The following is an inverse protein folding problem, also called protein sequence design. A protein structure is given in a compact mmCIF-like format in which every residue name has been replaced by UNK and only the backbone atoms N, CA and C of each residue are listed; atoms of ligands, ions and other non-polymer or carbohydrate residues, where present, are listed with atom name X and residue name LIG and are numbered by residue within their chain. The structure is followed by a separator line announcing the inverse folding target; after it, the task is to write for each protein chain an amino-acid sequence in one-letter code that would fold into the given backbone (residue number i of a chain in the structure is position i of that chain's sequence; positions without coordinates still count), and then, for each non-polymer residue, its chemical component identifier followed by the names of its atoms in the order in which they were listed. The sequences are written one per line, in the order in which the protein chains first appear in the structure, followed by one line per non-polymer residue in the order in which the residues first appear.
data_IF_104933837664
#
_entry.id   IF_104933837664
#
_cell.length_a   1.000
_cell.length_b   1.000
_cell.length_c   1.000
_cell.angle_alpha   90.00
_cell.angle_beta   90.00
_cell.angle_gamma   90.00
#
_symmetry.space_group_name_H-M   'P 1'
#
loop_
_entity.id
_entity.type
_entity.pdbx_description
1 polymer ?
#
# COMPACT_ATOMS: atom_id res chain seq x y z
N UNK A 1 -35.31 15.52 -6.71
CA UNK A 1 -34.72 16.60 -6.93
C UNK A 1 -34.66 16.84 -8.40
N UNK A 2 -34.57 17.77 -9.43
CA UNK A 2 -33.85 18.66 -10.18
C UNK A 2 -33.21 19.31 -10.40
N UNK A 3 -32.43 19.72 -11.44
CA UNK A 3 -30.90 20.73 -11.70
C UNK A 3 -31.69 21.83 -11.33
N UNK A 4 -33.08 21.86 -11.21
CA UNK A 4 -33.56 23.67 -10.94
C UNK A 4 -33.37 23.65 -9.06
N UNK A 5 -33.57 22.51 -8.72
CA UNK A 5 -33.36 22.98 -7.24
C UNK A 5 -31.77 23.25 -6.58
N UNK A 6 -31.15 22.92 -7.40
CA UNK A 6 -29.44 23.74 -7.12
C UNK A 6 -29.01 24.87 -7.49
N UNK A 7 -30.31 25.69 -7.93
CA UNK A 7 -30.33 27.23 -7.91
C UNK A 7 -30.38 27.54 -6.37
N UNK A 8 -29.76 28.80 -6.61
CA UNK A 8 -29.66 29.49 -5.24
C UNK A 8 -29.31 28.79 -3.87
N UNK A 9 -28.28 28.18 -4.21
CA UNK A 9 -27.48 27.30 -2.72
C UNK A 9 -26.97 28.26 -1.74
N UNK A 10 -27.25 28.43 -0.52
CA UNK A 10 -26.70 28.61 0.63
C UNK A 10 -25.40 27.73 1.11
N UNK A 11 -24.70 28.54 1.12
CA UNK A 11 -23.36 27.42 1.47
C UNK A 11 -23.40 27.78 3.15
N UNK A 12 -24.25 26.83 3.82
CA UNK A 12 -24.02 26.41 5.49
C UNK A 12 -22.70 25.60 5.74
N UNK A 13 -21.86 25.48 5.25
CA UNK A 13 -20.52 24.51 5.68
C UNK A 13 -20.20 23.44 5.22
N UNK A 14 -18.91 22.95 5.48
CA UNK A 14 -18.08 21.06 5.32
C UNK A 14 -18.03 20.48 6.17
N UNK A 15 -18.86 19.63 5.77
CA UNK A 15 -18.43 17.85 6.70
C UNK A 15 -17.22 17.25 5.85
N UNK A 16 -16.45 17.11 6.98
CA UNK A 16 -15.42 16.15 6.78
C UNK A 16 -15.50 14.67 7.54
N UNK A 17 -15.10 13.92 6.63
CA UNK A 17 -15.21 12.39 7.22
C UNK A 17 -13.75 11.99 7.27
N UNK A 18 -13.49 10.87 8.00
CA UNK A 18 -12.13 10.57 7.91
C UNK A 18 -12.06 9.21 8.16
N UNK A 19 -11.90 7.55 7.61
CA UNK A 19 -11.96 6.97 8.24
C UNK A 19 -10.15 6.87 9.13
N UNK A 20 -10.32 6.35 10.13
CA UNK A 20 -8.50 6.46 10.88
C UNK A 20 -7.90 5.21 10.76
N UNK A 21 -6.57 5.09 10.49
CA UNK A 21 -5.93 3.91 10.44
C UNK A 21 -6.08 3.52 11.97
N UNK A 22 -6.22 1.86 11.97
CA UNK A 22 -6.40 0.98 12.91
C UNK A 22 -4.57 1.03 13.71
N UNK A 23 -4.85 1.60 15.08
CA UNK A 23 -3.76 1.78 16.01
C UNK A 23 -2.60 0.76 16.10
N UNK A 24 -2.88 -0.23 15.81
CA UNK A 24 -1.92 -1.17 15.46
C UNK A 24 -1.19 -1.36 14.59
N UNK A 25 -1.57 -0.70 13.07
CA UNK A 25 -0.95 -0.31 12.24
C UNK A 25 0.54 0.49 12.16
N UNK A 26 0.61 1.30 13.13
CA UNK A 26 1.81 2.06 13.81
C UNK A 26 2.51 1.51 14.51
N UNK A 27 2.32 0.67 15.02
CA UNK A 27 3.57 -0.78 15.71
C UNK A 27 3.86 -1.13 14.69
N UNK A 28 3.10 -1.92 14.04
CA UNK A 28 3.25 -3.10 13.15
C UNK A 28 4.78 -2.12 12.31
N UNK A 29 4.15 -1.11 11.61
CA UNK A 29 5.47 -0.04 10.81
C UNK A 29 6.47 -0.41 11.24
N UNK A 30 6.27 0.11 12.43
CA UNK A 30 7.59 0.36 13.27
C UNK A 30 8.52 -0.56 13.42
N UNK A 31 7.38 -1.89 13.73
CA UNK A 31 8.56 -3.41 13.80
C UNK A 31 9.03 -3.56 12.58
N UNK A 32 8.67 -3.80 11.46
CA UNK A 32 8.94 -3.71 10.25
C UNK A 32 10.43 -2.84 10.46
N UNK A 33 9.91 -1.40 10.22
CA UNK A 33 11.48 -0.55 10.20
C UNK A 33 12.76 -1.43 11.37
N UNK A 34 12.36 -1.56 11.95
CA UNK A 34 13.77 -2.45 13.28
C UNK A 34 13.94 -3.50 12.73
N UNK A 35 13.14 -3.76 11.89
CA UNK A 35 13.25 -5.66 11.44
C UNK A 35 14.54 -5.29 9.96
N UNK A 36 14.97 -4.10 9.22
CA UNK A 36 14.79 -3.60 8.00
C UNK A 36 14.08 -3.80 6.93
N UNK A 37 12.50 -4.12 6.95
CA UNK A 37 11.86 -4.02 5.80
C UNK A 37 11.39 -2.69 6.14
N UNK A 38 11.17 -2.24 4.35
CA UNK A 38 10.83 -0.82 4.05
C UNK A 38 9.61 -0.92 3.99
N UNK A 39 8.69 -0.48 4.69
CA UNK A 39 7.32 -0.29 4.44
C UNK A 39 6.92 0.66 3.34
N UNK A 40 6.06 -0.04 2.67
CA UNK A 40 5.47 1.33 1.10
C UNK A 40 3.78 1.33 1.36
N UNK A 41 3.53 2.61 0.92
CA UNK A 41 2.48 3.00 0.69
C UNK A 41 1.69 2.60 -0.88
N UNK A 42 0.84 2.10 -1.25
CA UNK A 42 0.12 2.10 -2.56
C UNK A 42 -1.15 2.35 -2.42
N UNK A 43 -1.82 3.04 -2.69
CA UNK A 43 -3.50 3.24 -2.66
C UNK A 43 -3.76 3.93 -4.05
N UNK A 44 -5.00 3.83 -4.13
CA UNK A 44 -6.11 4.98 -5.39
C UNK A 44 -6.50 6.24 -4.33
N UNK A 45 -5.96 6.54 -2.85
CA UNK A 45 -6.68 7.72 -2.41
C UNK A 45 -5.39 8.99 -3.03
N UNK A 46 -6.34 10.53 -3.10
CA UNK A 46 -5.80 11.45 -3.51
C UNK A 46 -3.86 11.76 -2.50
N UNK A 47 -3.21 12.27 -3.29
CA UNK A 47 -1.90 12.10 -2.56
C UNK A 47 -1.27 12.34 -1.13
N UNK A 48 -2.56 13.98 -1.01
CA UNK A 48 -2.24 14.58 0.82
C UNK A 48 -3.41 13.92 1.41
N UNK A 49 -4.13 12.97 0.97
CA UNK A 49 -4.83 12.27 2.21
C UNK A 49 -4.13 11.06 2.51
N UNK A 50 -3.27 10.69 1.43
CA UNK A 50 -2.36 9.42 1.35
C UNK A 50 -1.41 9.79 2.18
N UNK A 51 -0.70 11.00 2.31
CA UNK A 51 0.52 11.26 2.67
C UNK A 51 0.42 11.56 4.37
N UNK A 52 -0.73 12.13 4.29
CA UNK A 52 -1.41 12.41 5.91
C UNK A 52 -1.40 10.71 7.09
N UNK A 53 -2.17 9.98 6.35
CA UNK A 53 -1.79 8.74 6.72
C UNK A 53 -1.25 8.22 7.00
N UNK A 54 -0.13 8.22 5.70
CA UNK A 54 1.02 7.44 5.74
C UNK A 54 2.44 8.01 7.23
N UNK A 55 2.47 9.49 7.25
CA UNK A 55 3.15 10.13 8.16
C UNK A 55 2.47 9.70 9.68
N UNK A 56 1.08 9.55 9.97
CA UNK A 56 0.95 9.20 10.79
C UNK A 56 0.98 7.98 11.28
N UNK A 57 0.93 6.91 10.48
CA UNK A 57 1.53 5.58 10.58
C UNK A 57 3.02 5.16 10.64
N UNK A 58 3.47 6.57 10.48
CA UNK A 58 5.48 6.78 10.42
C UNK A 58 6.16 6.10 9.00
N UNK A 59 5.47 5.65 7.72
CA UNK A 59 5.44 5.49 6.66
C UNK A 59 6.33 6.68 6.08
N UNK A 60 5.73 7.99 6.46
CA UNK A 60 6.13 9.09 5.48
C UNK A 60 6.87 10.01 6.84
N UNK A 61 8.46 10.26 5.99
CA UNK A 61 8.86 11.59 6.77
C UNK A 61 8.71 12.76 5.91
N UNK A 62 9.12 13.13 4.89
CA UNK A 62 8.69 14.35 3.90
C UNK A 62 7.65 13.83 3.21
N UNK A 63 6.72 15.11 2.71
CA UNK A 63 6.25 14.80 1.50
C UNK A 63 6.87 14.62 -0.17
N UNK A 64 7.59 14.75 -0.41
CA UNK A 64 8.93 14.58 -1.67
C UNK A 64 9.06 12.97 -1.26
N UNK A 65 8.80 12.13 -0.71
CA UNK A 65 8.38 10.94 -0.73
C UNK A 65 7.33 10.12 -1.33
N UNK A 66 6.44 10.69 -1.63
CA UNK A 66 5.37 10.72 -2.04
C UNK A 66 5.12 11.70 -3.58
N UNK A 67 4.71 10.14 -4.20
CA UNK A 67 4.03 10.66 -6.00
C UNK A 67 2.31 9.86 -6.18
N UNK A 68 2.50 10.59 -7.41
CA UNK A 68 0.88 9.88 -7.97
C UNK A 68 1.41 9.26 -9.27
N UNK A 69 0.37 8.32 -9.51
CA UNK A 69 0.70 7.77 -11.01
C UNK A 69 0.77 8.01 -11.67
N UNK A 70 0.89 9.67 -12.02
CA UNK A 70 1.22 9.99 -13.04
C UNK A 70 2.41 10.63 -13.19
N UNK A 71 3.08 10.59 -11.99
CA UNK A 71 4.72 11.02 -12.02
C UNK A 71 5.53 9.72 -12.41
N UNK A 72 4.51 8.64 -12.79
CA UNK A 72 5.67 7.64 -13.33
C UNK A 72 4.65 6.71 -14.19
N UNK A 73 3.72 7.24 -14.96
CA UNK A 73 3.17 7.06 -16.26
C UNK A 73 4.10 7.03 -17.54
N UNK A 74 5.03 7.18 -17.50
CA UNK A 74 6.31 7.78 -18.60
C UNK A 74 7.46 7.74 -17.93
N UNK A 75 7.29 7.04 -17.12
CA UNK A 75 8.72 6.74 -16.81
C UNK A 75 9.31 5.67 -17.60
N UNK A 76 10.17 5.34 -17.61
CA UNK A 76 10.75 3.74 -18.76
C UNK A 76 11.23 2.88 -17.27
N UNK A 77 11.49 1.82 -17.29
CA UNK A 77 11.27 0.50 -16.55
C UNK A 77 13.02 1.33 -15.21
N UNK A 78 13.91 1.76 -16.06
CA UNK A 78 15.19 1.75 -15.62
C UNK A 78 14.71 2.71 -14.99
N UNK A 79 14.44 3.86 -15.52
CA UNK A 79 13.79 5.43 -14.53
C UNK A 79 12.98 4.88 -13.27
N UNK A 80 11.77 4.10 -13.55
CA UNK A 80 11.22 3.68 -12.43
C UNK A 80 12.29 3.19 -11.27
N UNK A 81 13.14 2.29 -11.58
CA UNK A 81 14.03 1.52 -10.63
C UNK A 81 15.00 2.55 -10.07
N UNK A 82 15.31 3.49 -10.39
CA UNK A 82 16.06 4.48 -9.79
C UNK A 82 15.32 5.23 -9.25
N UNK A 83 13.62 5.37 -9.08
CA UNK A 83 13.04 6.29 -8.27
C UNK A 83 12.75 6.20 -7.12
N UNK A 84 12.17 4.65 -7.29
CA UNK A 84 11.45 3.66 -6.31
C UNK A 84 11.90 3.86 -4.87
N UNK A 85 13.44 4.00 -4.74
CA UNK A 85 13.81 4.27 -3.25
C UNK A 85 14.12 5.27 -2.49
N UNK A 86 13.29 6.39 -3.38
CA UNK A 86 13.22 7.58 -2.82
C UNK A 86 11.51 7.72 -2.78
N UNK A 87 10.96 6.96 -2.83
CA UNK A 87 9.65 7.12 -2.58
C UNK A 87 8.84 6.21 -1.46
N UNK A 88 8.05 6.74 -0.74
CA UNK A 88 7.71 5.56 0.42
C UNK A 88 6.15 5.73 0.16
N UNK A 89 5.13 6.59 -0.98
CA UNK A 89 4.08 6.66 -0.53
C UNK A 89 3.65 6.71 -2.38
N UNK A 90 2.82 5.77 -2.80
CA UNK A 90 2.30 6.14 -4.20
C UNK A 90 0.89 5.96 -3.91
N UNK A 91 0.42 7.35 -4.58
CA UNK A 91 -0.98 7.76 -4.30
C UNK A 91 -1.72 7.62 -6.17
N UNK A 92 -2.78 7.21 -6.23
CA UNK A 92 -3.62 7.21 -7.24
C UNK A 92 -3.30 6.53 -8.44
N UNK A 93 -2.64 5.33 -7.83
CA UNK A 93 -2.36 4.87 -8.93
C UNK A 93 -2.94 3.34 -9.50
N UNK A 94 -2.76 3.24 -11.17
CA UNK A 94 -3.42 1.83 -11.53
C UNK A 94 -2.95 0.49 -10.98
N UNK A 95 -3.57 -0.41 -11.77
CA UNK A 95 -3.00 -2.04 -11.27
C UNK A 95 -1.70 -2.14 -11.80
N UNK A 96 -1.73 -1.48 -13.07
CA UNK A 96 -0.06 -1.59 -14.10
C UNK A 96 0.47 -0.87 -13.62
N UNK A 97 0.48 -0.20 -12.23
CA UNK A 97 1.54 0.98 -11.68
C UNK A 97 1.89 -0.05 -10.89
N UNK A 98 0.59 -0.93 -9.76
CA UNK A 98 1.24 -1.89 -8.74
C UNK A 98 2.05 -2.91 -9.07
N UNK A 99 1.98 -3.47 -10.65
CA UNK A 99 3.06 -4.57 -11.09
C UNK A 99 4.30 -3.53 -11.13
N UNK A 100 4.69 -2.51 -12.09
CA UNK A 100 5.57 -1.78 -12.44
C UNK A 100 6.35 -1.64 -11.04
N UNK A 101 6.03 -1.45 -9.77
CA UNK A 101 6.24 -0.74 -8.60
C UNK A 101 7.31 -2.07 -8.47
N UNK A 102 6.16 -2.79 -7.78
CA UNK A 102 6.72 -4.39 -7.38
C UNK A 102 7.84 -5.07 -8.16
N UNK A 103 8.15 -5.02 -9.57
CA UNK A 103 8.97 -5.22 -10.53
C UNK A 103 10.24 -4.64 -10.12
N UNK A 104 10.28 -2.90 -9.90
CA UNK A 104 11.36 -1.83 -9.91
C UNK A 104 11.77 -2.55 -8.74
N UNK A 105 11.36 -2.80 -7.23
CA UNK A 105 11.71 -2.72 -6.16
C UNK A 105 12.74 -4.60 -6.40
N UNK A 106 12.49 -5.30 -6.99
CA UNK A 106 12.63 -6.51 -7.57
C UNK A 106 13.58 -6.84 -8.37
N UNK A 107 13.86 -6.16 -9.30
CA UNK A 107 15.14 -5.69 -10.03
C UNK A 107 16.22 -4.73 -9.04
N UNK A 108 15.81 -4.58 -7.85
CA UNK A 108 16.69 -4.05 -7.28
C UNK A 108 17.77 -5.50 -6.23
N UNK A 109 16.82 -6.10 -6.40
CA UNK A 109 17.32 -7.43 -5.36
C UNK A 109 16.83 -7.77 -4.04
N UNK A 110 15.58 -7.15 -4.24
CA UNK A 110 14.59 -6.99 -2.94
C UNK A 110 13.76 -7.84 -2.85
N UNK A 111 13.56 -8.38 -2.12
CA UNK A 111 12.33 -9.20 -1.44
C UNK A 111 11.24 -8.83 -1.67
N UNK A 112 10.40 -8.88 -2.26
CA UNK A 112 8.74 -7.86 -2.38
C UNK A 112 7.57 -8.22 -1.77
N UNK A 113 6.74 -8.24 -0.68
CA UNK A 113 5.84 -8.76 0.04
C UNK A 113 4.62 -7.57 -0.66
N UNK A 114 3.74 -7.96 -0.87
CA UNK A 114 2.46 -7.42 -1.23
C UNK A 114 1.26 -7.60 -0.89
N UNK A 115 0.73 -6.30 -0.12
CA UNK A 115 -0.39 -6.82 0.51
C UNK A 115 -1.47 -6.14 -0.53
N UNK A 116 -2.80 -7.01 -0.28
CA UNK A 116 -4.56 -6.04 -1.02
C UNK A 116 -4.80 -7.01 -0.78
N UNK A 117 -6.20 -6.64 -1.53
CA UNK A 117 -7.94 -7.04 -1.23
C UNK A 117 -9.11 -6.94 -2.10
N UNK A 118 -8.65 -6.30 -3.01
CA UNK A 118 -9.07 -5.84 -4.20
C UNK A 118 -8.80 -6.92 -5.92
N UNK A 119 -10.00 -7.13 -6.49
CA UNK A 119 -9.35 -7.59 -7.95
C UNK A 119 -8.49 -6.82 -8.65
N UNK A 120 -7.85 -4.84 -8.37
CA UNK A 120 -7.03 -4.77 -8.78
C UNK A 120 -5.99 -4.62 -8.33
N UNK A 121 -5.91 -5.84 -7.33
CA UNK A 121 -4.23 -5.77 -6.45
C UNK A 121 -4.18 -7.22 -6.92
N UNK A 122 -5.08 -8.25 -7.32
CA UNK A 122 -4.52 -9.74 -8.09
C UNK A 122 -3.26 -10.08 -8.90
N UNK A 123 -2.78 -9.22 -9.83
CA UNK A 123 -1.59 -9.04 -10.48
C UNK A 123 -0.79 -8.53 -10.01
N UNK A 124 -0.49 -7.90 -8.96
CA UNK A 124 0.44 -7.58 -8.65
C UNK A 124 0.92 -8.28 -7.15
N UNK A 125 -0.13 -8.68 -6.15
CA UNK A 125 0.02 -9.97 -5.43
C UNK A 125 0.77 -11.16 -5.99
N UNK A 126 0.05 -11.61 -7.47
CA UNK A 126 0.94 -12.59 -8.13
C UNK A 126 1.78 -12.51 -8.58
N UNK A 127 2.36 -10.88 -8.64
CA UNK A 127 3.43 -10.61 -8.99
C UNK A 127 4.66 -10.61 -7.85
N UNK A 128 4.35 -10.54 -6.81
CA UNK A 128 5.67 -9.95 -5.65
C UNK A 128 5.57 -11.81 -5.37
N UNK A 129 6.94 -11.58 -4.64
CA UNK A 129 7.53 -12.76 -4.04
C UNK A 129 6.70 -13.61 -3.01
N UNK A 130 5.89 -12.44 -2.32
CA UNK A 130 5.20 -13.16 -1.30
C UNK A 130 3.97 -12.02 -1.59
N UNK A 131 2.62 -12.89 -1.92
CA UNK A 131 1.31 -11.61 -2.33
C UNK A 131 0.35 -12.16 -1.10
N UNK A 132 0.19 -11.41 -0.51
CA UNK A 132 -1.08 -11.24 0.67
C UNK A 132 -1.75 -11.19 0.00
N UNK A 133 -3.34 -11.84 0.45
CA UNK A 133 -4.50 -11.10 0.94
C UNK A 133 -5.12 -10.68 2.04
N UNK A 134 -6.27 -9.89 1.85
CA UNK A 134 -6.92 -10.14 3.38
C UNK A 134 -8.06 -11.68 3.40
N UNK A 135 -8.53 -12.02 4.25
CA UNK A 135 -9.17 -13.17 4.21
C UNK A 135 -10.78 -12.79 4.53
N UNK A 136 -11.27 -11.44 5.42
CA UNK A 136 -11.84 -11.36 5.55
C UNK A 136 -12.85 -10.41 4.72
N UNK A 137 -12.35 -9.54 4.45
CA UNK A 137 -12.89 -8.22 3.46
C UNK A 137 -12.26 -8.55 1.91
N UNK A 138 -11.00 -9.36 1.55
CA UNK A 138 -10.60 -9.25 0.39
C UNK A 138 -11.35 -10.45 -1.06
N UNK A 139 -11.52 -9.74 -1.61
CA UNK A 139 -11.80 -10.72 -3.13
C UNK A 139 -11.44 -11.90 -3.30
N UNK A 140 -12.72 -13.34 -3.75
CA UNK A 140 -11.51 -14.17 -3.80
C UNK A 140 -10.53 -14.44 -4.85
N UNK A 141 -11.03 -13.23 -6.03
CA UNK A 141 -9.68 -12.90 -7.03
C UNK A 141 -8.34 -12.39 -6.21
N UNK A 142 -8.12 -11.47 -5.49
CA UNK A 142 -7.39 -11.00 -4.50
C UNK A 142 -6.43 -12.63 -4.05
N UNK A 143 -7.42 -13.37 -3.55
CA UNK A 143 -7.03 -14.41 -2.00
C UNK A 143 -6.74 -15.66 -3.07
N UNK A 144 -7.21 -15.98 -4.26
CA UNK A 144 -6.89 -16.98 -5.33
C UNK A 144 -5.28 -16.48 -5.93
N UNK A 145 -4.89 -15.27 -6.12
CA UNK A 145 -3.97 -14.78 -6.64
C UNK A 145 -2.54 -14.75 -5.59
N UNK A 146 -2.86 -14.87 -4.14
CA UNK A 146 -1.80 -14.58 -3.08
C UNK A 146 -0.92 -15.80 -2.45
N UNK A 147 -0.28 -15.87 -2.32
CA UNK A 147 0.84 -17.08 -1.41
C UNK A 147 0.03 -16.85 0.21
N UNK A 148 -0.46 -15.78 0.48
CA UNK A 148 -0.84 -16.16 1.65
C UNK A 148 -1.96 -15.36 1.87
N UNK A 149 -2.82 -15.53 2.77
CA UNK A 149 -3.94 -15.26 3.19
C UNK A 149 -4.57 -14.88 4.99
N UNK A 150 -4.59 -13.16 5.33
CA UNK A 150 -4.43 -13.36 6.53
C UNK A 150 -6.12 -13.46 7.00
N UNK A 151 -6.47 -14.12 8.00
CA UNK A 151 -7.44 -14.44 8.80
C UNK A 151 -8.31 -13.59 9.13
N UNK A 152 -7.41 -12.52 9.51
CA UNK A 152 -8.03 -11.61 10.71
C UNK A 152 -7.24 -9.92 9.89
N UNK A 153 -7.20 -10.13 9.01
CA UNK A 153 -7.14 -8.69 8.06
C UNK A 153 -6.46 -7.63 8.91
N UNK A 154 -5.35 -8.40 9.40
CA UNK A 154 -4.12 -7.26 10.50
C UNK A 154 -2.92 -7.65 9.66
N UNK A 155 -2.49 -6.68 9.18
CA UNK A 155 -1.17 -5.95 9.00
C UNK A 155 0.06 -6.33 9.75
N UNK A 156 -0.37 -6.38 11.07
CA UNK A 156 0.82 -6.61 12.52
C UNK A 156 0.75 -8.37 12.87
N UNK A 157 -0.11 -8.84 11.96
CA UNK A 157 -0.33 -10.53 11.85
C UNK A 157 1.09 -11.08 10.66
N UNK A 158 1.33 -10.27 9.78
CA UNK A 158 2.68 -10.28 8.56
C UNK A 158 3.43 -9.88 9.67
N UNK A 159 3.92 -9.12 10.27
CA UNK A 159 4.98 -8.89 10.91
C UNK A 159 5.85 -10.19 11.77
N UNK A 160 4.53 -10.00 12.72
CA UNK A 160 4.64 -12.01 13.42
C UNK A 160 4.81 -13.01 12.46
N UNK A 161 4.23 -12.97 11.46
CA UNK A 161 5.25 -14.46 10.24
C UNK A 161 6.42 -13.77 10.08
N UNK A 162 6.62 -13.00 9.86
CA UNK A 162 8.07 -12.95 9.51
C UNK A 162 9.19 -13.28 10.49
N UNK A 163 8.87 -12.64 11.73
CA UNK A 163 9.69 -12.99 13.12
C UNK A 163 9.46 -14.46 13.00
N UNK A 164 8.49 -15.12 12.45
CA UNK A 164 8.45 -16.73 13.06
C UNK A 164 9.16 -17.11 12.00
N UNK A 165 8.99 -16.87 10.42
CA UNK A 165 9.69 -17.14 9.38
C UNK A 165 11.65 -16.91 9.54
N UNK A 166 11.67 -16.24 9.87
CA UNK A 166 13.30 -15.55 10.54
C UNK A 166 13.97 -16.63 11.69
N UNK A 167 12.57 -16.83 12.87
CA UNK A 167 13.85 -17.48 13.89
C UNK A 167 13.25 -19.30 13.79
N UNK A 168 12.40 -19.79 12.29
CA UNK A 168 12.66 -21.17 11.94
C UNK A 168 13.67 -21.11 10.70
N UNK A 169 13.95 -20.29 10.35
CA UNK A 169 15.52 -20.20 9.68
C UNK A 169 16.52 -20.44 10.18
N UNK A 170 16.47 -19.56 11.68
CA UNK A 170 18.14 -19.29 12.69
C UNK A 170 18.35 -20.89 13.23
N UNK A 171 17.14 -21.40 13.21
CA UNK A 171 17.25 -22.99 13.87
C UNK A 171 17.21 -24.30 13.33
N UNK A 172 17.90 -23.86 11.67
CA UNK A 172 17.99 -24.84 10.86
C UNK A 172 19.57 -24.90 10.26
#
# INVERSE_FOLDING_TARGET
LTMEDEKHLVFLGLIAMMDPPREESRAAVAECIKAGIRPVMITGDHKITAAAIAKRIGILHDLSEACEGADIENMSDEQLREFVPNISVYARVSPEHKIRIVRAWQEKGMIVAMTGDGVNDAPALKQADIGVAMGVTGTEVAKNAAAMVLTDDNFATIVKAVENGRNLYQNI
#
